data_IF_056187042173
#
_entry.id   IF_056187042173
#
_cell.length_a   1.000
_cell.length_b   1.000
_cell.length_c   1.000
_cell.angle_alpha   90.00
_cell.angle_beta   90.00
_cell.angle_gamma   90.00
#
_symmetry.space_group_name_H-M   'P 1'
#
loop_
_entity.id
_entity.type
_entity.pdbx_description
1 polymer ?
#
# COMPACT_ATOMS: atom_id res chain seq x y z
N UNK A 1 -15.67 14.63 -32.44
CA UNK A 1 -16.75 14.06 -31.62
C UNK A 1 -18.00 13.71 -32.26
N UNK A 2 -19.00 12.72 -31.59
CA UNK A 2 -19.51 12.74 -32.17
C UNK A 2 -21.11 12.88 -31.19
N UNK A 3 -22.40 13.55 -31.52
CA UNK A 3 -23.42 13.51 -30.23
C UNK A 3 -23.74 12.29 -29.44
N UNK A 4 -23.97 12.29 -28.42
CA UNK A 4 -24.40 11.04 -27.44
C UNK A 4 -25.86 11.11 -27.28
N UNK A 5 -26.62 10.49 -27.28
CA UNK A 5 -27.87 10.65 -26.39
C UNK A 5 -28.24 10.13 -25.19
N UNK A 6 -28.89 10.76 -24.55
CA UNK A 6 -29.47 10.48 -23.19
C UNK A 6 -30.06 9.69 -23.35
N UNK A 7 -31.38 10.25 -23.98
CA UNK A 7 -32.22 9.07 -24.04
C UNK A 7 -32.45 8.39 -25.47
N UNK A 8 -32.64 7.66 -25.51
CA UNK A 8 -33.51 6.48 -27.11
C UNK A 8 -34.77 6.98 -27.81
N UNK A 9 -34.79 6.51 -29.03
CA UNK A 9 -36.16 7.10 -29.59
C UNK A 9 -36.91 6.45 -29.32
N UNK A 10 -37.11 5.26 -28.68
CA UNK A 10 -38.44 4.76 -27.75
C UNK A 10 -38.43 5.10 -26.00
N UNK A 11 -38.14 6.05 -25.75
CA UNK A 11 -38.06 7.11 -24.65
C UNK A 11 -37.64 6.51 -23.41
N UNK A 12 -37.01 5.35 -24.16
CA UNK A 12 -36.26 4.75 -22.69
C UNK A 12 -34.74 5.49 -22.28
N UNK A 13 -34.10 5.52 -20.90
CA UNK A 13 -33.00 5.73 -20.59
C UNK A 13 -31.56 5.41 -21.30
N UNK A 14 -30.60 5.67 -21.85
CA UNK A 14 -29.04 4.95 -22.36
C UNK A 14 -29.00 5.04 -20.62
N UNK A 15 -27.88 4.11 -20.54
CA UNK A 15 -27.11 3.37 -19.51
C UNK A 15 -26.04 4.50 -19.09
N UNK A 16 -25.72 5.90 -19.71
CA UNK A 16 -25.12 7.19 -19.90
C UNK A 16 -26.09 8.08 -18.89
N UNK A 17 -26.94 7.44 -19.05
CA UNK A 17 -28.15 9.07 -18.36
C UNK A 17 -28.24 8.65 -16.96
N UNK A 18 -28.60 7.33 -16.20
CA UNK A 18 -28.04 7.61 -14.93
C UNK A 18 -26.64 7.53 -14.05
N UNK A 19 -25.60 7.44 -15.27
CA UNK A 19 -24.06 7.79 -14.87
C UNK A 19 -23.94 9.36 -14.60
N UNK A 20 -24.42 10.02 -15.52
CA UNK A 20 -25.08 11.90 -15.53
C UNK A 20 -25.47 11.86 -14.55
N UNK A 21 -26.67 11.94 -14.24
CA UNK A 21 -27.37 11.49 -12.93
C UNK A 21 -26.38 11.86 -11.30
N UNK A 22 -26.16 10.68 -11.21
CA UNK A 22 -25.26 10.20 -10.17
C UNK A 22 -23.94 10.78 -9.93
N UNK A 23 -23.33 11.53 -11.19
CA UNK A 23 -22.22 12.73 -11.12
C UNK A 23 -22.82 13.87 -10.95
N UNK A 24 -24.28 13.92 -11.42
CA UNK A 24 -24.61 15.57 -10.90
C UNK A 24 -24.94 15.56 -9.27
N UNK A 25 -25.27 14.38 -9.09
CA UNK A 25 -25.70 14.67 -7.68
C UNK A 25 -24.35 14.90 -6.65
N UNK A 26 -23.25 14.17 -7.41
CA UNK A 26 -21.86 14.16 -6.55
C UNK A 26 -21.33 15.98 -6.68
N UNK A 27 -21.84 16.45 -7.58
CA UNK A 27 -21.42 17.87 -8.02
C UNK A 27 -21.93 18.80 -7.31
N UNK A 28 -23.35 18.70 -7.08
CA UNK A 28 -24.11 19.12 -5.85
C UNK A 28 -23.96 18.71 -4.66
N UNK A 29 -23.47 17.84 -4.06
CA UNK A 29 -22.77 17.57 -3.00
C UNK A 29 -21.50 18.66 -3.00
N UNK A 30 -21.38 19.25 -3.62
CA UNK A 30 -20.17 19.99 -3.59
C UNK A 30 -18.63 19.42 -3.39
N UNK A 31 -18.42 18.75 -4.26
CA UNK A 31 -17.24 18.38 -4.36
C UNK A 31 -16.89 18.99 -5.56
N UNK A 32 -15.50 19.24 -5.46
CA UNK A 32 -14.64 19.75 -6.50
C UNK A 32 -13.75 18.84 -7.23
N UNK A 33 -13.14 17.66 -6.72
CA UNK A 33 -12.44 17.10 -7.35
C UNK A 33 -13.12 15.42 -7.36
N UNK A 34 -13.78 14.74 -8.38
CA UNK A 34 -14.03 13.16 -8.16
C UNK A 34 -13.12 12.43 -8.67
N UNK A 35 -13.06 10.86 -8.01
CA UNK A 35 -12.19 10.02 -8.66
C UNK A 35 -13.46 9.00 -9.03
N UNK A 36 -13.21 8.29 -9.95
CA UNK A 36 -13.77 6.81 -10.54
C UNK A 36 -12.36 5.59 -10.54
N UNK A 37 -13.24 4.61 -10.08
CA UNK A 37 -12.48 3.58 -10.59
C UNK A 37 -13.47 2.28 -11.75
N UNK A 38 -13.02 2.31 -13.08
CA UNK A 38 -13.63 1.91 -13.87
C UNK A 38 -12.30 0.59 -14.08
N UNK A 39 -13.38 -0.58 -14.55
CA UNK A 39 -12.49 -1.61 -15.66
C UNK A 39 -11.98 -0.94 -16.44
N UNK A 40 -11.09 -2.01 -17.00
CA UNK A 40 -10.31 -1.23 -18.47
C UNK A 40 -11.16 -1.52 -19.58
N UNK A 41 -12.17 -2.23 -19.59
CA UNK A 41 -12.85 -2.47 -20.63
C UNK A 41 -14.08 -0.98 -20.84
N UNK A 42 -13.58 -0.21 -20.03
CA UNK A 42 -14.78 1.26 -19.78
C UNK A 42 -13.68 2.19 -20.40
N UNK A 43 -12.36 1.97 -20.91
CA UNK A 43 -11.48 2.94 -21.53
C UNK A 43 -11.86 4.39 -22.61
N UNK A 44 -13.26 3.71 -23.33
CA UNK A 44 -13.98 4.72 -24.43
C UNK A 44 -14.87 5.43 -23.59
N UNK A 45 -15.24 4.92 -22.34
CA UNK A 45 -16.21 5.79 -21.65
C UNK A 45 -15.73 7.45 -21.08
N UNK A 46 -14.27 7.18 -20.83
CA UNK A 46 -13.58 8.18 -20.04
C UNK A 46 -13.86 9.12 -20.52
N UNK A 47 -13.52 9.90 -21.71
CA UNK A 47 -13.53 11.12 -22.51
C UNK A 47 -15.00 11.35 -22.02
N UNK A 48 -15.91 10.63 -22.15
CA UNK A 48 -17.62 10.87 -22.18
C UNK A 48 -18.09 11.74 -20.50
N UNK A 49 -17.76 10.69 -19.53
CA UNK A 49 -17.91 11.14 -18.24
C UNK A 49 -17.32 12.66 -17.99
N UNK A 50 -15.69 12.57 -18.48
CA UNK A 50 -15.21 13.82 -18.48
C UNK A 50 -16.11 15.04 -18.74
N UNK A 51 -16.47 14.93 -19.84
CA UNK A 51 -17.08 16.15 -20.62
C UNK A 51 -18.14 15.99 -19.57
N UNK A 52 -19.17 15.26 -19.48
CA UNK A 52 -20.45 15.61 -18.87
C UNK A 52 -19.99 16.44 -17.15
N UNK A 53 -18.88 15.52 -16.27
CA UNK A 53 -19.22 16.38 -15.39
C UNK A 53 -18.36 17.48 -15.39
N UNK A 54 -17.64 18.27 -16.72
CA UNK A 54 -17.49 19.55 -16.70
C UNK A 54 -18.30 20.21 -17.01
N UNK A 55 -19.52 19.80 -18.55
CA UNK A 55 -20.71 20.43 -18.36
C UNK A 55 -21.75 20.71 -17.13
N UNK A 56 -22.00 19.96 -16.08
CA UNK A 56 -22.40 19.45 -15.46
C UNK A 56 -21.68 20.99 -13.85
N UNK A 57 -20.88 21.28 -13.95
CA UNK A 57 -19.85 21.82 -12.83
C UNK A 57 -20.12 22.92 -13.68
N UNK A 58 -20.27 23.36 -14.90
CA UNK A 58 -19.36 24.83 -15.73
C UNK A 58 -17.97 25.20 -15.35
N UNK A 59 -17.29 23.75 -15.58
CA UNK A 59 -15.83 23.36 -15.11
C UNK A 59 -15.12 23.90 -13.53
N UNK A 60 -15.74 23.49 -12.78
CA UNK A 60 -15.19 23.74 -11.03
C UNK A 60 -15.37 22.60 -10.59
N UNK A 61 -15.49 21.44 -11.34
CA UNK A 61 -15.25 20.27 -10.56
C UNK A 61 -14.49 19.47 -11.79
N UNK A 62 -13.58 18.72 -11.43
CA UNK A 62 -12.95 17.60 -11.83
C UNK A 62 -13.00 16.43 -11.66
N UNK A 63 -12.42 16.01 -12.41
CA UNK A 63 -12.78 14.15 -12.56
C UNK A 63 -10.96 13.81 -13.48
N UNK A 64 -10.68 12.59 -12.22
CA UNK A 64 -10.02 11.59 -12.51
C UNK A 64 -11.05 10.11 -12.55
N UNK A 65 -10.48 9.37 -13.57
CA UNK A 65 -10.75 8.30 -13.86
C UNK A 65 -9.54 7.18 -14.11
N UNK A 66 -9.62 6.32 -13.32
CA UNK A 66 -8.18 5.23 -12.57
C UNK A 66 -8.97 4.33 -13.61
N UNK A 67 -8.35 3.36 -14.49
CA UNK A 67 -9.01 2.55 -15.28
C UNK A 67 -7.94 1.22 -14.89
N UNK A 68 -8.75 0.04 -14.12
CA UNK A 68 -8.20 -1.17 -13.28
C UNK A 68 -7.99 -1.90 -14.49
N UNK A 69 -7.24 -2.80 -14.72
CA UNK A 69 -6.74 -4.01 -15.39
C UNK A 69 -7.22 -5.17 -14.78
N UNK A 70 -7.45 -6.23 -15.37
CA UNK A 70 -8.28 -7.59 -15.10
C UNK A 70 -7.30 -8.64 -14.09
N UNK A 71 -7.93 -8.68 -12.93
CA UNK A 71 -6.56 -9.79 -12.22
C UNK A 71 -7.28 -11.12 -12.77
N UNK A 72 -6.19 -12.17 -12.97
CA UNK A 72 -6.40 -13.88 -13.14
C UNK A 72 -5.87 -13.99 -12.24
N UNK A 73 -6.74 -15.34 -11.43
CA UNK A 73 -5.80 -16.20 -10.65
C UNK A 73 -5.17 -17.32 -10.93
N UNK A 74 -4.35 -17.87 -10.12
CA UNK A 74 -3.80 -18.81 -10.61
C UNK A 74 -3.27 -19.66 -9.32
N UNK A 75 -3.28 -20.95 -8.92
CA UNK A 75 -3.51 -21.98 -8.15
C UNK A 75 -2.09 -22.94 -8.36
N UNK A 76 -1.60 -23.48 -7.58
CA UNK A 76 -0.46 -24.23 -7.53
C UNK A 76 0.50 -24.02 -8.91
N UNK A 77 0.24 -22.54 -9.48
CA UNK A 77 0.83 -22.48 -10.77
C UNK A 77 0.46 -22.04 -12.03
N UNK A 78 -0.92 -22.72 -12.02
CA UNK A 78 -1.80 -22.85 -13.18
C UNK A 78 -3.25 -21.92 -13.03
N UNK A 79 -2.97 -21.15 -14.06
CA UNK A 79 -4.31 -20.66 -14.26
C UNK A 79 -5.70 -21.05 -13.92
N UNK A 80 -6.25 -20.56 -12.81
CA UNK A 80 -7.79 -20.99 -11.99
C UNK A 80 -9.10 -20.43 -13.13
N UNK A 81 -9.61 -21.48 -13.61
CA UNK A 81 -10.31 -21.13 -15.05
C UNK A 81 -11.38 -21.52 -14.16
N UNK A 82 -12.35 -19.76 -14.41
CA UNK A 82 -13.17 -19.44 -13.73
C UNK A 82 -14.53 -19.83 -14.65
N UNK A 83 -15.94 -20.23 -14.52
CA UNK A 83 -16.85 -20.43 -15.52
C UNK A 83 -18.36 -20.16 -14.81
N UNK A 84 -19.09 -19.21 -15.17
CA UNK A 84 -20.67 -19.02 -14.43
C UNK A 84 -21.23 -20.42 -15.18
N UNK A 85 -21.05 -21.11 -16.03
CA UNK A 85 -22.07 -21.91 -16.28
C UNK A 85 -21.29 -23.09 -15.57
N UNK A 86 -20.25 -23.65 -15.48
CA UNK A 86 -20.08 -24.62 -14.36
C UNK A 86 -19.88 -24.93 -13.42
N UNK A 87 -20.09 -23.21 -12.50
CA UNK A 87 -19.90 -22.50 -11.29
C UNK A 87 -19.03 -23.07 -10.35
N UNK A 88 -18.12 -23.05 -11.27
CA UNK A 88 -16.45 -22.54 -11.12
C UNK A 88 -15.96 -20.84 -10.94
N UNK A 89 -16.63 -20.25 -10.04
CA UNK A 89 -16.01 -19.17 -9.72
C UNK A 89 -15.77 -19.15 -8.50
N UNK A 90 -14.52 -18.14 -8.32
CA UNK A 90 -13.92 -18.10 -6.72
C UNK A 90 -14.53 -16.42 -6.91
N UNK A 91 -15.20 -15.92 -5.11
CA UNK A 91 -15.70 -15.09 -4.92
C UNK A 91 -14.67 -14.37 -4.43
N UNK A 92 -14.82 -12.98 -4.38
CA UNK A 92 -13.95 -12.36 -3.06
C UNK A 92 -14.20 -12.29 -2.21
N UNK A 93 -15.01 -13.27 -1.73
CA UNK A 93 -15.37 -13.57 0.15
C UNK A 93 -14.48 -14.86 0.32
N UNK A 94 -14.66 -15.44 -0.57
CA UNK A 94 -13.60 -16.71 -0.55
C UNK A 94 -12.21 -16.78 -0.74
N UNK A 95 -12.14 -15.85 -1.77
CA UNK A 95 -10.65 -15.25 -1.41
C UNK A 95 -9.67 -14.44 -0.59
N UNK A 96 -10.46 -14.04 0.42
CA UNK A 96 -10.09 -13.13 1.56
C UNK A 96 -10.19 -13.95 2.61
N UNK A 97 -11.23 -15.41 2.45
CA UNK A 97 -11.36 -16.41 3.73
C UNK A 97 -9.91 -17.21 3.31
N UNK A 98 -9.32 -17.60 2.47
CA UNK A 98 -8.71 -18.40 2.40
C UNK A 98 -6.79 -17.79 2.50
N UNK A 99 -6.79 -16.42 1.96
CA UNK A 99 -5.78 -15.80 2.03
C UNK A 99 -5.28 -15.05 3.11
N UNK A 100 -6.39 -14.06 3.64
CA UNK A 100 -7.24 -13.30 4.60
C UNK A 100 -7.07 -11.52 3.69
N UNK A 101 -7.40 -10.92 4.76
CA UNK A 101 -7.67 -9.40 3.85
C UNK A 101 -6.33 -8.90 4.08
N UNK A 102 -5.84 -8.96 4.54
CA UNK A 102 -4.38 -7.74 4.52
C UNK A 102 -3.28 -8.37 3.82
N UNK A 103 -3.41 -9.47 3.32
CA UNK A 103 -2.85 -10.28 2.35
C UNK A 103 -3.51 -10.12 0.99
N UNK A 104 -4.60 -10.09 0.49
CA UNK A 104 -5.45 -10.11 -0.53
C UNK A 104 -4.99 -8.33 -0.47
N UNK A 105 -5.47 -7.31 0.16
CA UNK A 105 -5.40 -5.98 0.17
C UNK A 105 -3.76 -5.71 -0.52
N UNK A 106 -2.77 -5.99 0.13
CA UNK A 106 -1.24 -5.51 -0.57
C UNK A 106 -1.28 -6.11 -1.46
N UNK A 107 -1.16 -7.29 -1.94
CA UNK A 107 -1.07 -7.52 -3.03
C UNK A 107 -1.91 -7.16 -4.59
N UNK A 108 -3.38 -6.88 -4.00
CA UNK A 108 -4.02 -5.75 -5.02
C UNK A 108 -3.35 -4.57 -5.50
N UNK A 109 -3.34 -4.01 -4.30
CA UNK A 109 -2.26 -2.77 -4.38
C UNK A 109 -0.81 -1.93 -4.73
N UNK A 110 -0.25 -3.55 -4.31
CA UNK A 110 0.86 -3.29 -5.30
C UNK A 110 1.17 -3.43 -6.29
N UNK A 111 0.38 -3.15 -6.89
CA UNK A 111 0.25 -3.29 -8.78
C UNK A 111 -0.11 -2.21 -9.28
N UNK A 112 0.27 -1.31 -10.15
CA UNK A 112 -0.18 -0.36 -10.70
C UNK A 112 -1.67 -0.66 -11.42
N UNK A 113 -2.51 0.54 -11.31
CA UNK A 113 -3.74 0.45 -11.97
C UNK A 113 -3.94 -0.81 -13.50
N UNK A 114 -3.06 -0.29 -14.44
CA UNK A 114 -2.95 -0.14 -15.65
C UNK A 114 -2.36 -1.48 -15.87
N UNK A 115 -1.51 -2.01 -15.28
CA UNK A 115 -1.15 -3.28 -15.55
C UNK A 115 -2.10 -4.58 -15.00
N UNK A 116 -1.87 -5.81 -15.65
CA UNK A 116 -2.28 -6.93 -15.33
C UNK A 116 -1.60 -7.26 -13.91
N UNK A 117 -2.65 -8.00 -13.10
CA UNK A 117 -2.18 -8.95 -11.80
C UNK A 117 -2.25 -10.27 -11.82
N UNK A 118 -1.21 -10.96 -11.78
CA UNK A 118 -1.89 -12.85 -11.38
C UNK A 118 -1.64 -12.88 -10.05
N UNK A 119 -2.82 -13.09 -9.49
CA UNK A 119 -2.71 -13.56 -8.34
C UNK A 119 -2.74 -14.88 -8.20
N UNK A 120 -1.80 -15.23 -7.38
CA UNK A 120 -1.73 -17.05 -7.09
C UNK A 120 -1.76 -16.92 -5.85
N UNK A 121 -2.78 -18.05 -5.30
CA UNK A 121 -2.98 -17.99 -3.93
C UNK A 121 -2.07 -18.37 -3.07
N UNK A 122 -0.93 -19.51 -3.60
CA UNK A 122 0.11 -19.99 -3.06
C UNK A 122 1.21 -19.99 -2.58
N UNK A 123 1.51 -18.40 -3.42
CA UNK A 123 2.59 -17.43 -3.56
C UNK A 123 1.99 -16.33 -2.66
N UNK A 124 1.03 -16.40 -2.00
CA UNK A 124 0.65 -15.23 -1.71
C UNK A 124 0.81 -16.04 0.01
N UNK A 125 0.41 -17.03 0.46
CA UNK A 125 0.84 -17.18 1.60
C UNK A 125 2.01 -17.96 1.95
N UNK A 126 3.08 -18.13 1.22
CA UNK A 126 4.59 -18.20 1.18
C UNK A 126 5.25 -17.36 2.68
N UNK A 127 5.62 -18.13 3.36
CA UNK A 127 6.37 -17.07 4.81
C UNK A 127 8.16 -17.05 4.01
N UNK A 128 8.24 -15.93 3.22
CA UNK A 128 9.27 -16.16 2.23
C UNK A 128 9.39 -14.52 2.07
N UNK A 129 10.71 -14.15 2.07
CA UNK A 129 10.91 -13.03 1.05
C UNK A 129 10.57 -12.40 -0.49
N UNK A 130 10.24 -12.94 -0.87
CA UNK A 130 9.77 -13.74 -2.11
C UNK A 130 7.45 -12.71 -1.81
N UNK A 131 7.49 -13.44 -0.90
CA UNK A 131 5.96 -12.72 -0.33
C UNK A 131 6.09 -11.40 -0.01
N UNK A 132 5.95 -10.19 -0.36
CA UNK A 132 6.29 -9.05 -0.11
C UNK A 132 5.49 -8.50 0.94
N UNK A 133 4.13 -8.87 1.54
CA UNK A 133 3.57 -8.38 2.37
C UNK A 133 4.02 -9.23 3.62
N UNK A 134 4.29 -10.50 3.61
CA UNK A 134 4.97 -11.09 5.01
C UNK A 134 6.86 -10.36 5.05
N UNK A 135 7.09 -9.74 4.13
CA UNK A 135 8.65 -9.37 4.37
C UNK A 135 8.78 -7.93 4.94
N UNK A 136 7.34 -7.00 4.46
CA UNK A 136 7.24 -5.93 5.64
C UNK A 136 6.30 -5.85 6.87
N UNK A 137 5.69 -7.17 6.95
CA UNK A 137 5.03 -7.54 8.11
C UNK A 137 6.44 -8.02 9.31
N UNK A 138 7.09 -9.15 8.45
CA UNK A 138 8.38 -9.29 9.52
C UNK A 138 9.34 -8.58 9.82
N UNK A 139 9.63 -6.99 9.06
CA UNK A 139 10.26 -6.03 9.35
C UNK A 139 9.97 -5.61 10.39
N UNK A 140 8.54 -5.22 10.79
CA UNK A 140 7.41 -4.69 11.85
C UNK A 140 7.63 -5.30 12.83
N UNK A 141 7.60 -6.92 12.83
CA UNK A 141 7.65 -7.65 13.80
C UNK A 141 8.99 -7.62 14.66
N UNK A 142 10.27 -7.48 14.36
CA UNK A 142 11.31 -8.06 14.19
C UNK A 142 11.74 -6.51 14.92
N UNK A 143 11.75 -5.13 14.73
CA UNK A 143 11.68 -3.92 15.38
C UNK A 143 11.10 -4.15 16.59
N UNK A 144 9.65 -4.85 16.50
CA UNK A 144 8.94 -4.83 18.08
C UNK A 144 9.46 -6.05 18.94
N UNK A 145 10.32 -6.57 18.42
CA UNK A 145 11.16 -8.06 19.54
C UNK A 145 12.42 -7.37 19.87
N UNK A 146 12.89 -6.38 19.41
CA UNK A 146 14.25 -5.82 19.90
C UNK A 146 13.68 -4.43 20.67
N UNK A 147 12.40 -3.95 20.44
CA UNK A 147 12.30 -2.65 21.50
C UNK A 147 11.78 -3.46 22.90
N UNK A 148 10.63 -4.50 22.88
CA UNK A 148 10.89 -5.30 23.86
C UNK A 148 11.95 -5.71 24.58
N UNK A 149 12.79 -6.09 24.08
CA UNK A 149 14.09 -6.43 24.68
C UNK A 149 14.46 -5.54 25.08
N UNK A 150 15.20 -4.19 24.47
CA UNK A 150 15.52 -2.90 25.03
C UNK A 150 14.72 -3.02 26.46
N UNK A 151 13.81 -2.87 26.42
CA UNK A 151 12.73 -2.62 27.48
C UNK A 151 12.85 -3.82 28.70
N UNK A 152 13.11 -4.88 28.57
CA UNK A 152 14.07 -6.19 29.70
C UNK A 152 15.36 -5.63 30.02
N UNK A 153 16.00 -4.90 29.03
CA UNK A 153 17.22 -4.44 29.91
C UNK A 153 17.10 -3.19 30.59
N UNK A 154 16.27 -2.87 30.70
CA UNK A 154 15.70 -1.42 31.30
C UNK A 154 15.61 -0.39 30.63
N UNK A 155 16.20 -0.41 29.31
CA UNK A 155 16.11 1.08 28.64
C UNK A 155 14.31 1.65 28.34
N UNK A 156 14.96 2.94 28.81
CA UNK A 156 13.38 3.68 28.16
C UNK A 156 13.20 3.92 26.57
N UNK A 157 12.21 2.97 26.03
CA UNK A 157 11.89 3.37 24.72
C UNK A 157 10.69 4.12 24.35
N UNK A 158 10.10 4.93 25.34
CA UNK A 158 8.92 5.36 25.07
C UNK A 158 9.65 6.92 23.91
N UNK A 159 8.70 7.42 22.92
CA UNK A 159 8.40 8.31 22.21
C UNK A 159 9.39 9.53 22.95
N UNK A 160 9.00 10.39 23.84
CA UNK A 160 9.56 11.43 24.57
C UNK A 160 11.08 11.10 24.59
N UNK A 161 11.81 10.29 25.87
CA UNK A 161 12.65 9.80 25.91
C UNK A 161 13.17 9.43 24.34
N UNK A 162 13.18 8.90 23.48
CA UNK A 162 13.81 8.73 22.42
C UNK A 162 14.47 9.61 21.46
N UNK A 163 12.63 10.76 21.55
CA UNK A 163 12.98 12.40 20.75
C UNK A 163 14.70 13.24 21.31
N UNK A 164 14.67 12.83 22.68
CA UNK A 164 15.90 13.16 23.23
C UNK A 164 17.15 12.65 22.93
N UNK A 165 17.65 11.40 22.17
CA UNK A 165 18.81 11.22 22.02
C UNK A 165 19.74 11.49 21.35
N UNK A 166 21.07 11.39 21.71
CA UNK A 166 21.89 11.66 20.25
C UNK A 166 21.96 10.99 19.14
N UNK A 167 22.28 11.02 17.82
CA UNK A 167 22.31 10.84 16.75
C UNK A 167 23.74 10.13 16.31
N UNK A 168 24.39 11.25 16.89
CA UNK A 168 25.81 10.93 16.43
C UNK A 168 26.28 9.91 15.90
N UNK A 169 26.34 8.72 17.08
CA UNK A 169 26.51 7.24 16.70
C UNK A 169 26.05 6.68 15.33
N UNK A 170 24.77 7.13 14.46
CA UNK A 170 24.42 6.80 13.14
C UNK A 170 25.38 7.47 12.29
N UNK A 171 26.48 6.11 11.94
CA UNK A 171 27.54 6.96 10.94
C UNK A 171 27.82 6.04 9.95
N UNK A 172 27.37 4.60 10.14
CA UNK A 172 27.91 3.26 9.16
C UNK A 172 26.78 3.45 7.80
N UNK A 173 27.25 3.43 6.51
CA UNK A 173 26.64 3.52 5.53
C UNK A 173 25.13 3.18 5.54
N UNK A 174 24.76 1.96 5.86
CA UNK A 174 23.89 1.31 6.21
C UNK A 174 22.44 1.75 6.89
N UNK A 175 23.33 2.26 8.03
CA UNK A 175 21.95 2.89 8.90
C UNK A 175 22.01 4.66 8.39
N UNK A 176 22.58 5.27 7.77
CA UNK A 176 22.62 6.15 6.85
C UNK A 176 21.38 6.39 5.75
N UNK A 177 21.91 5.32 5.07
CA UNK A 177 20.82 4.67 3.85
C UNK A 177 19.49 4.54 4.41
N UNK A 178 18.95 4.01 5.79
CA UNK A 178 17.78 3.25 6.50
C UNK A 178 17.12 4.91 6.70
N UNK A 179 18.03 5.98 7.54
CA UNK A 179 17.59 6.81 7.71
C UNK A 179 16.87 7.82 6.30
N UNK A 180 17.85 7.88 5.61
CA UNK A 180 17.46 8.46 4.30
C UNK A 180 16.55 7.90 3.59
N UNK A 181 16.02 7.00 3.74
CA UNK A 181 15.08 5.85 3.19
C UNK A 181 13.79 6.30 4.17
N UNK A 182 14.00 6.02 5.61
CA UNK A 182 12.94 6.35 6.27
C UNK A 182 12.67 8.01 5.98
N UNK A 183 13.24 9.39 5.96
CA UNK A 183 13.00 10.62 5.92
C UNK A 183 12.17 10.75 4.30
N UNK A 184 12.23 9.89 3.36
CA UNK A 184 11.36 9.91 1.66
C UNK A 184 10.17 9.98 1.77
N UNK A 185 9.32 9.30 3.19
CA UNK A 185 8.13 9.12 3.52
C UNK A 185 7.10 10.02 3.19
N UNK A 186 7.37 11.42 4.11
CA UNK A 186 6.47 12.32 3.64
C UNK A 186 6.06 12.78 2.08
N UNK A 187 6.72 12.83 1.22
CA UNK A 187 7.45 13.28 0.55
C UNK A 187 6.56 12.17 -0.92
N UNK A 188 6.89 10.98 -0.53
CA UNK A 188 6.21 9.63 -1.04
C UNK A 188 4.33 9.60 -0.85
N UNK A 189 4.05 9.83 0.03
CA UNK A 189 2.84 10.08 0.55
C UNK A 189 2.08 10.93 -0.63
N UNK A 190 2.56 12.06 -0.02
CA UNK A 190 2.16 13.45 -1.34
C UNK A 190 2.32 13.09 -2.73
N UNK A 191 3.43 12.32 -3.30
CA UNK A 191 3.21 11.99 -4.61
C UNK A 191 2.00 11.06 -4.61
N UNK A 192 1.97 9.97 -3.96
CA UNK A 192 0.79 8.99 -4.18
C UNK A 192 -0.41 9.81 -4.14
N UNK A 193 -0.74 10.26 -2.91
CA UNK A 193 -1.77 10.73 -2.94
C UNK A 193 -1.95 11.75 -4.36
N UNK A 194 -1.58 12.83 -5.03
CA UNK A 194 -1.45 13.66 -6.20
C UNK A 194 -1.85 12.73 -6.98
N UNK A 195 -1.06 11.81 -7.41
CA UNK A 195 -0.87 10.96 -8.70
C UNK A 195 -2.40 10.13 -8.49
N UNK A 196 -2.70 9.60 -7.21
CA UNK A 196 -3.98 8.52 -7.45
C UNK A 196 -2.87 7.37 -7.01
N UNK A 197 -2.17 6.53 -6.75
CA UNK A 197 -1.33 5.50 -7.13
C UNK A 197 -0.81 4.93 -5.88
N UNK A 198 -1.79 4.17 -5.32
CA UNK A 198 -1.65 3.85 -3.89
C UNK A 198 -0.13 2.70 -4.17
N UNK A 199 -0.05 2.12 -5.10
CA UNK A 199 1.02 1.00 -5.09
C UNK A 199 2.30 1.96 -4.46
N UNK A 200 2.67 2.87 -4.82
CA UNK A 200 3.92 3.11 -4.83
C UNK A 200 4.20 3.18 -3.28
N UNK A 201 2.89 3.41 -2.51
CA UNK A 201 3.27 2.93 -1.14
C UNK A 201 3.61 1.57 -0.46
N UNK A 202 3.08 0.81 -1.74
CA UNK A 202 3.44 -0.95 -1.37
C UNK A 202 4.78 -1.36 -1.58
N UNK A 203 5.49 -0.89 -2.91
CA UNK A 203 6.61 -0.88 -3.41
C UNK A 203 7.89 0.04 -2.17
N UNK A 204 7.39 1.13 -1.86
CA UNK A 204 8.19 1.57 -0.80
C UNK A 204 8.74 1.15 0.29
N UNK A 205 7.68 0.52 1.09
CA UNK A 205 7.05 -0.62 2.46
C UNK A 205 7.93 -1.72 1.86
N UNK A 206 8.44 -2.02 0.67
CA UNK A 206 9.30 -3.14 0.72
C UNK A 206 10.38 -3.12 0.53
N UNK A 207 10.81 -1.75 -0.44
CA UNK A 207 12.39 -1.33 -0.35
C UNK A 207 12.93 -0.90 1.19
N UNK A 208 11.59 -0.09 2.22
CA UNK A 208 12.35 0.43 3.37
C UNK A 208 12.50 -1.33 3.98
N UNK A 209 11.15 -2.11 3.94
CA UNK A 209 11.99 -3.86 4.71
C UNK A 209 13.02 -4.19 4.36
N UNK A 210 13.46 -4.12 2.89
CA UNK A 210 14.82 -4.53 2.39
C UNK A 210 16.07 -4.02 3.28
N UNK A 211 15.79 -2.33 3.01
CA UNK A 211 16.95 -1.69 3.59
C UNK A 211 17.49 -2.59 5.31
N UNK A 212 16.21 -2.42 5.92
CA UNK A 212 16.02 -2.65 7.48
C UNK A 212 16.38 -4.36 8.12
N UNK A 213 16.36 -5.19 6.91
CA UNK A 213 16.58 -6.24 6.90
C UNK A 213 18.03 -6.38 6.85
N UNK A 214 18.90 -5.32 5.17
CA UNK A 214 19.97 -5.73 5.12
C UNK A 214 20.66 -5.37 6.35
N UNK A 215 20.51 -3.83 7.51
CA UNK A 215 21.19 -3.30 8.47
C UNK A 215 21.31 -4.40 9.37
N UNK A 216 20.30 -5.28 9.73
CA UNK A 216 19.36 -6.96 10.40
C UNK A 216 20.78 -7.78 10.39
N UNK A 217 20.93 -7.72 8.98
CA UNK A 217 21.97 -8.91 8.60
C UNK A 217 23.23 -8.49 8.65
N UNK A 218 24.02 -8.03 8.34
CA UNK A 218 25.14 -7.00 8.80
C UNK A 218 25.21 -7.17 10.05
N UNK A 219 24.62 -6.55 10.92
CA UNK A 219 24.92 -6.40 12.71
C UNK A 219 25.43 -8.09 12.98
N UNK A 220 24.81 -9.25 12.21
CA UNK A 220 25.33 -10.67 12.57
C UNK A 220 26.96 -10.63 12.39
N UNK A 221 27.77 -10.03 11.06
CA UNK A 221 28.78 -10.65 11.30
C UNK A 221 30.08 -9.23 11.48
N UNK A 222 29.21 -7.67 11.89
CA UNK A 222 29.78 -6.24 12.23
C UNK A 222 28.78 -5.96 13.90
N UNK A 223 29.37 -6.45 15.10
CA UNK A 223 28.89 -6.67 16.40
C UNK A 223 28.64 -5.05 16.90
N UNK A 224 29.50 -4.65 15.97
CA UNK A 224 28.97 -2.81 16.22
C UNK A 224 27.77 -1.99 15.35
N UNK A 225 26.70 -2.69 14.29
CA UNK A 225 26.18 -2.08 13.75
C UNK A 225 24.84 -3.50 14.51
N UNK A 226 24.56 -3.99 15.12
CA UNK A 226 23.42 -4.43 16.22
C UNK A 226 22.98 -3.12 17.03
N UNK A 227 21.78 -3.35 16.87
CA UNK A 227 20.64 -2.41 17.11
C UNK A 227 20.80 -2.39 18.83
N UNK A 228 21.13 -3.30 19.78
CA UNK A 228 21.37 -3.83 21.24
C UNK A 228 22.60 -3.78 21.63
N UNK A 229 23.72 -2.79 21.93
CA UNK A 229 24.72 -2.99 22.39
C UNK A 229 24.78 -2.86 24.10
N UNK A 230 25.28 -4.50 24.47
CA UNK A 230 25.17 -4.24 26.40
C UNK A 230 26.32 -2.99 26.95
N UNK A 231 27.47 -2.82 26.20
CA UNK A 231 28.60 -2.32 26.76
C UNK A 231 28.85 -0.81 26.56
N UNK A 232 27.37 -0.48 25.59
CA UNK A 232 26.86 1.14 25.04
C UNK A 232 25.65 1.48 24.67
N UNK A 233 25.16 1.69 26.18
CA UNK A 233 23.26 2.10 25.92
C UNK A 233 23.14 3.25 25.15
N UNK A 234 24.38 4.25 24.94
CA UNK A 234 24.02 5.47 24.45
C UNK A 234 24.25 5.21 22.92
N UNK A 235 24.74 4.77 22.32
CA UNK A 235 24.80 3.89 20.83
C UNK A 235 23.44 2.95 20.70
N UNK A 236 23.26 2.48 21.59
CA UNK A 236 21.73 0.86 21.53
C UNK A 236 20.84 2.52 21.71
N UNK A 237 20.46 3.38 22.28
CA UNK A 237 19.27 4.26 22.22
C UNK A 237 19.43 5.03 20.68
N UNK A 238 20.49 5.65 20.10
CA UNK A 238 20.34 6.14 18.74
C UNK A 238 19.93 4.91 17.67
N UNK A 239 20.28 3.98 17.90
CA UNK A 239 20.17 2.72 16.75
C UNK A 239 18.27 2.31 17.31
N UNK A 240 17.73 2.28 18.48
CA UNK A 240 16.68 2.57 18.74
C UNK A 240 15.99 3.50 17.98
N UNK A 241 16.25 4.27 17.88
CA UNK A 241 15.53 5.70 17.75
C UNK A 241 15.12 5.26 15.96
N UNK A 242 16.28 4.99 14.98
CA UNK A 242 16.38 4.61 13.93
C UNK A 242 15.23 3.77 13.26
N UNK A 243 15.11 2.75 14.55
CA UNK A 243 14.12 1.23 13.92
C UNK A 243 13.35 1.90 14.33
N UNK A 244 12.63 2.65 15.68
CA UNK A 244 11.28 2.83 16.04
C UNK A 244 11.03 3.98 14.85
N UNK A 245 11.74 4.91 14.76
CA UNK A 245 11.09 5.32 13.09
C UNK A 245 10.93 5.09 12.10
N UNK A 246 11.50 3.67 11.75
CA UNK A 246 11.03 2.38 10.63
C UNK A 246 10.05 2.19 11.12
N UNK A 247 9.56 1.84 12.12
CA UNK A 247 8.29 0.65 12.62
C UNK A 247 6.98 1.94 12.34
N UNK A 248 7.57 3.24 12.85
CA UNK A 248 6.35 4.38 12.86
C UNK A 248 6.15 4.32 11.15
N UNK A 249 6.97 4.76 9.98
CA UNK A 249 6.86 4.52 8.98
C UNK A 249 5.93 3.32 8.53
N UNK A 250 6.72 2.05 8.57
CA UNK A 250 5.80 1.02 8.38
C UNK A 250 4.30 0.71 8.86
N UNK A 251 4.58 1.00 10.25
CA UNK A 251 3.17 1.28 10.82
C UNK A 251 1.84 2.02 9.88
N UNK A 252 2.18 3.36 9.77
CA UNK A 252 1.56 4.35 9.15
C UNK A 252 1.23 3.78 7.62
N UNK A 253 2.50 3.01 6.73
CA UNK A 253 2.29 3.20 5.16
C UNK A 253 1.49 1.68 5.46
N UNK A 254 1.40 1.36 6.18
CA UNK A 254 0.25 0.12 6.10
C UNK A 254 -1.08 0.23 6.34
N UNK A 255 -0.88 1.25 7.52
CA UNK A 255 -2.35 1.76 8.24
C UNK A 255 -3.63 2.53 6.53
N UNK A 256 -2.13 3.32 6.02
CA UNK A 256 -2.69 4.20 4.28
C UNK A 256 -3.57 3.11 3.73
N UNK A 257 -2.58 2.10 3.57
CA UNK A 257 -3.34 0.64 2.78
C UNK A 257 -4.62 -0.23 3.53
N UNK A 258 -4.74 0.30 4.69
CA UNK A 258 -5.99 -0.10 5.94
C UNK A 258 -5.24 -1.63 5.70
N UNK A 259 -4.22 -1.57 6.15
CA UNK A 259 -3.70 -3.31 6.63
C UNK A 259 -3.03 -3.09 7.87
N UNK A 260 -3.32 -3.49 8.86
CA UNK A 260 -2.74 -3.70 10.30
C UNK A 260 -1.25 -4.37 10.57
N UNK A 261 -0.43 -3.45 10.96
CA UNK A 261 0.85 -3.82 11.56
C UNK A 261 0.99 -5.09 12.60
N UNK A 262 1.88 -6.17 12.44
CA UNK A 262 2.35 -7.78 13.03
C UNK A 262 3.16 -6.96 13.85
N UNK A 263 2.56 -7.08 15.47
CA UNK A 263 4.06 -7.05 16.55
C UNK A 263 4.60 -8.43 16.48
N UNK A 264 3.80 -9.26 16.57
CA UNK A 264 4.42 -10.71 16.49
C UNK A 264 4.15 -11.47 15.56
N UNK A 265 5.18 -12.54 14.44
CA UNK A 265 5.05 -13.16 13.70
C UNK A 265 5.34 -14.94 14.27
N UNK A 266 4.36 -15.88 14.10
CA UNK A 266 3.91 -17.16 14.91
C UNK A 266 4.13 -18.21 14.10
#
# INVERSE_FOLDING_TARGET
DVDRPIQKSDGNWTYFAPDVAYHFDKVARGYNHLIDVFGADHGGYVKRMKAAVTAMSSGQTSLDIKLIQLVRLFKNGEPFKMSKRAGTFVTLRELVEQVGPDATRFVMLARKNDASLDFDFDKVLEQTKENPIFYVQYAHARICSVMRKATDLGMAVDDNTLAGSDLNSISDSSELSLAAKVAEFPRLVEIAARSNEPHRIAFYLYELASEFHSLWNKGNDHPRLRFLQQDDPATSCSKIVLIRCTAVVISTGLGILGIAPVQEMR
#
